data_IF_230035311263
#
_entry.id   IF_230035311263
#
_cell.length_a   1.000
_cell.length_b   1.000
_cell.length_c   1.000
_cell.angle_alpha   90.00
_cell.angle_beta   90.00
_cell.angle_gamma   90.00
#
_symmetry.space_group_name_H-M   'P 1'
#
loop_
_entity.id
_entity.type
_entity.pdbx_description
1 polymer ?
#
# COMPACT_ATOMS: atom_id res chain seq x y z
N UNK A 1 -22.43 -2.75 0.77
CA UNK A 1 -22.21 -1.87 -0.43
C UNK A 1 -21.38 -2.71 -1.88
N UNK A 2 -21.83 -2.21 -2.76
CA UNK A 2 -20.98 -2.87 -3.77
C UNK A 2 -19.83 -1.71 -4.51
N UNK A 3 -19.23 -0.88 -3.73
CA UNK A 3 -18.62 0.77 -3.86
C UNK A 3 -17.60 0.02 -4.83
N UNK A 4 -16.88 -1.14 -4.53
CA UNK A 4 -15.77 -1.37 -5.22
C UNK A 4 -15.22 -1.95 -6.24
N UNK A 5 -16.65 -2.62 -6.90
CA UNK A 5 -16.57 -2.92 -8.04
C UNK A 5 -17.54 -2.27 -8.74
N UNK A 6 -18.56 -0.70 -8.37
CA UNK A 6 -18.50 0.21 -9.27
C UNK A 6 -16.95 0.92 -9.77
N UNK A 7 -15.99 1.27 -8.19
CA UNK A 7 -14.88 1.74 -8.55
C UNK A 7 -14.01 1.07 -9.70
N UNK A 8 -14.02 -0.47 -9.20
CA UNK A 8 -13.40 -0.92 -10.23
C UNK A 8 -13.95 -0.76 -11.89
N UNK A 9 -15.60 -0.72 -12.23
CA UNK A 9 -15.82 -0.48 -13.38
C UNK A 9 -15.45 0.97 -14.17
N UNK A 10 -15.59 1.92 -13.25
CA UNK A 10 -15.21 3.29 -13.70
C UNK A 10 -13.59 3.38 -13.94
N UNK A 11 -12.69 2.86 -13.07
CA UNK A 11 -11.69 2.72 -13.58
C UNK A 11 -10.93 1.87 -14.65
N UNK A 12 -11.48 1.17 -15.08
CA UNK A 12 -11.82 0.04 -16.34
C UNK A 12 -12.20 1.23 -17.66
N UNK A 13 -13.33 1.68 -17.40
CA UNK A 13 -13.36 2.75 -18.52
C UNK A 13 -12.98 3.74 -18.59
N UNK A 14 -12.04 4.40 -17.59
CA UNK A 14 -11.34 5.42 -17.71
C UNK A 14 -9.95 4.96 -18.44
N UNK A 15 -9.23 3.88 -17.61
CA UNK A 15 -8.08 3.72 -18.16
C UNK A 15 -7.81 2.60 -19.88
N UNK A 16 -9.23 2.51 -20.24
CA UNK A 16 -9.36 2.18 -21.58
C UNK A 16 -9.24 3.29 -22.25
N UNK A 17 -9.75 4.55 -22.28
CA UNK A 17 -9.20 5.82 -23.02
C UNK A 17 -7.65 5.88 -23.28
N UNK A 18 -6.75 4.97 -22.74
CA UNK A 18 -5.37 5.30 -22.88
C UNK A 18 -5.17 3.78 -23.63
N UNK A 19 -3.95 3.97 -24.57
CA UNK A 19 -3.10 2.87 -25.16
C UNK A 19 -2.87 1.65 -24.20
N UNK A 20 -3.60 1.46 -23.07
CA UNK A 20 -2.74 0.34 -21.94
C UNK A 20 -3.19 -0.95 -22.66
N UNK A 21 -2.28 -1.95 -22.65
CA UNK A 21 -2.60 -3.38 -22.66
C UNK A 21 -3.76 -3.36 -21.56
N UNK A 22 -4.66 -4.66 -22.06
CA UNK A 22 -5.70 -5.01 -20.71
C UNK A 22 -5.05 -5.85 -19.37
N UNK A 23 -3.57 -6.30 -19.50
CA UNK A 23 -2.97 -6.62 -18.69
C UNK A 23 -2.59 -5.73 -17.62
N UNK A 24 -2.34 -4.46 -18.40
CA UNK A 24 -1.87 -2.92 -17.53
C UNK A 24 -3.05 -2.36 -16.44
N UNK A 25 -3.99 -2.18 -17.30
CA UNK A 25 -5.34 -1.87 -16.61
C UNK A 25 -5.75 -2.81 -15.67
N UNK A 26 -5.57 -3.82 -15.96
CA UNK A 26 -6.23 -4.93 -14.72
C UNK A 26 -5.11 -5.08 -13.45
N UNK A 27 -4.10 -4.52 -13.43
CA UNK A 27 -3.33 -4.32 -12.53
C UNK A 27 -3.01 -3.20 -11.88
N UNK A 28 -3.26 -2.21 -12.63
CA UNK A 28 -3.50 -0.95 -12.29
C UNK A 28 -5.04 -0.81 -11.23
N UNK A 29 -5.67 -1.26 -12.01
CA UNK A 29 -7.16 -1.58 -11.10
C UNK A 29 -7.26 -2.45 -10.05
N UNK A 30 -6.65 -3.79 -9.70
CA UNK A 30 -6.11 -4.50 -8.82
C UNK A 30 -5.72 -3.72 -7.69
N UNK A 31 -4.52 -3.01 -8.16
CA UNK A 31 -4.09 -1.79 -7.05
C UNK A 31 -4.74 -0.95 -6.46
N UNK A 32 -5.31 -0.16 -7.31
CA UNK A 32 -6.15 0.61 -6.40
C UNK A 32 -7.05 0.07 -5.85
N UNK A 33 -8.00 -0.73 -6.24
CA UNK A 33 -9.24 -1.41 -5.14
C UNK A 33 -8.75 -1.97 -3.80
N UNK A 34 -7.13 -2.47 -4.06
CA UNK A 34 -7.11 -3.06 -2.64
C UNK A 34 -6.69 -2.26 -1.82
N UNK A 35 -5.72 -1.19 -2.22
CA UNK A 35 -5.87 0.14 -1.27
C UNK A 35 -6.60 1.10 -0.53
N UNK A 36 -7.98 1.26 -1.84
CA UNK A 36 -9.08 1.61 -1.42
C UNK A 36 -10.07 0.67 -0.38
N UNK A 37 -9.35 -0.61 -0.96
CA UNK A 37 -10.67 -1.71 0.40
C UNK A 37 -9.53 -1.47 1.74
N UNK A 38 -8.27 -1.86 1.68
CA UNK A 38 -7.57 -1.68 2.91
C UNK A 38 -8.05 0.02 3.53
N UNK A 39 -8.22 0.93 3.08
CA UNK A 39 -8.38 2.01 4.09
C UNK A 39 -10.13 2.12 4.10
N UNK A 40 -11.27 1.61 3.74
CA UNK A 40 -12.38 0.88 4.19
C UNK A 40 -12.38 -0.02 5.39
N UNK A 41 -11.60 -1.03 5.24
CA UNK A 41 -11.55 -2.54 6.55
C UNK A 41 -10.96 -1.51 7.47
N UNK A 42 -9.62 -0.92 7.15
CA UNK A 42 -8.55 -0.63 8.64
C UNK A 42 -8.98 0.90 9.02
N UNK A 43 -9.28 1.59 8.12
CA UNK A 43 -9.15 3.35 8.22
C UNK A 43 -10.67 3.63 8.99
N UNK A 44 -11.68 2.88 8.27
CA UNK A 44 -12.91 3.10 8.44
C UNK A 44 -13.53 4.46 8.28
N UNK A 45 -12.74 4.90 6.89
CA UNK A 45 -13.30 6.32 6.85
C UNK A 45 -13.46 6.45 4.88
N UNK A 46 -13.58 7.95 5.23
CA UNK A 46 -13.89 8.00 3.17
C UNK A 46 -12.05 8.11 3.17
N UNK A 47 -12.13 8.03 1.53
CA UNK A 47 -11.15 7.78 0.56
C UNK A 47 -11.29 9.02 0.02
N UNK A 48 -10.29 9.34 -0.64
CA UNK A 48 -10.51 10.40 -2.13
C UNK A 48 -9.24 9.68 -3.01
N UNK A 49 -9.39 9.64 -4.12
CA UNK A 49 -8.53 9.01 -5.35
C UNK A 49 -8.48 10.10 -5.86
N UNK A 50 -7.32 10.33 -6.60
CA UNK A 50 -6.81 11.51 -7.94
C UNK A 50 -5.93 10.40 -8.48
N UNK A 51 -6.14 10.61 -10.31
CA UNK A 51 -5.52 9.30 -11.15
C UNK A 51 -5.16 10.59 -12.18
N UNK A 52 -4.00 10.58 -12.47
CA UNK A 52 -3.73 11.28 -13.38
C UNK A 52 -3.00 10.87 -14.34
N UNK A 53 -3.20 10.99 -15.76
CA UNK A 53 -2.44 10.56 -16.89
C UNK A 53 -1.80 11.08 -18.05
N UNK A 54 -0.59 11.13 -18.03
CA UNK A 54 0.05 12.58 -18.74
C UNK A 54 0.32 11.52 -19.96
N UNK A 55 0.08 11.86 -21.42
CA UNK A 55 0.96 11.29 -22.69
C UNK A 55 1.80 12.11 -23.16
N UNK A 56 2.36 11.36 -23.65
CA UNK A 56 3.59 11.82 -24.50
C UNK A 56 4.66 12.46 -23.60
N UNK A 57 4.79 11.45 -22.47
CA UNK A 57 5.94 11.81 -22.05
C UNK A 57 7.46 10.98 -22.21
N UNK A 58 8.54 11.88 -22.67
CA UNK A 58 10.00 11.49 -23.21
C UNK A 58 10.66 11.23 -22.54
N UNK A 59 11.60 10.06 -22.57
CA UNK A 59 12.44 10.12 -21.65
C UNK A 59 13.90 10.64 -22.62
N UNK A 60 14.86 10.91 -21.72
CA UNK A 60 16.24 11.95 -22.34
C UNK A 60 16.88 11.20 -23.58
N UNK A 61 16.59 9.81 -23.75
CA UNK A 61 17.44 9.22 -24.84
C UNK A 61 16.86 7.77 -25.39
N UNK A 62 15.78 8.43 -25.30
CA UNK A 62 14.53 7.08 -25.91
C UNK A 62 13.47 7.89 -26.57
N UNK A 63 13.47 7.70 -27.99
CA UNK A 63 12.43 7.75 -29.01
C UNK A 63 10.65 7.59 -28.67
N UNK A 64 10.87 6.61 -27.57
CA UNK A 64 9.22 5.99 -27.43
C UNK A 64 8.39 6.75 -26.24
N UNK A 65 7.16 6.65 -26.77
CA UNK A 65 6.36 7.31 -26.15
C UNK A 65 5.63 6.66 -24.74
N UNK A 66 5.87 7.23 -24.20
CA UNK A 66 5.54 6.36 -22.33
C UNK A 66 4.18 7.58 -22.03
N UNK A 67 3.37 6.99 -21.24
CA UNK A 67 2.61 7.31 -20.00
C UNK A 67 3.02 7.12 -18.64
N UNK A 68 3.08 8.71 -18.31
CA UNK A 68 2.92 8.72 -16.69
C UNK A 68 1.64 8.96 -15.94
N UNK A 69 2.05 8.01 -14.89
CA UNK A 69 0.91 7.74 -14.33
C UNK A 69 0.93 7.70 -12.79
N UNK A 70 0.05 8.96 -12.41
CA UNK A 70 0.52 9.60 -10.97
C UNK A 70 -1.14 8.94 -10.20
N UNK A 71 -1.35 8.19 -9.32
CA UNK A 71 -2.10 7.71 -8.41
C UNK A 71 -1.84 8.22 -6.93
N UNK A 72 -2.95 8.93 -6.59
CA UNK A 72 -2.81 9.68 -5.07
C UNK A 72 -4.27 8.47 -4.62
N UNK A 73 -4.25 8.54 -3.34
CA UNK A 73 -4.97 7.69 -2.54
C UNK A 73 -4.61 8.78 -1.36
N UNK A 74 -5.97 9.01 -0.68
CA UNK A 74 -5.89 9.72 0.80
C UNK A 74 -6.73 9.19 1.46
N UNK A 75 -6.67 8.52 2.49
CA UNK A 75 -7.31 8.25 3.78
C UNK A 75 -7.66 9.33 4.92
N UNK A 76 -9.05 9.43 4.91
CA UNK A 76 -9.07 10.63 6.24
C UNK A 76 -9.69 9.78 7.43
N UNK A 77 -8.12 9.38 8.45
CA UNK A 77 -8.59 8.61 9.60
C UNK A 77 -7.54 9.08 10.80
N UNK A 78 -7.50 8.87 11.87
CA UNK A 78 -7.18 8.79 12.93
C UNK A 78 -6.20 7.33 13.57
N UNK A 79 -6.62 6.39 12.40
CA UNK A 79 -5.79 4.93 12.78
C UNK A 79 -4.97 5.32 11.55
N UNK A 80 -3.66 4.81 11.94
CA UNK A 80 -2.15 4.74 11.62
C UNK A 80 -2.22 3.45 10.77
N UNK A 81 -1.86 3.34 9.81
CA UNK A 81 -1.32 2.06 9.04
C UNK A 81 -0.43 1.07 9.61
N UNK A 82 0.15 0.82 10.47
CA UNK A 82 0.54 0.13 11.48
C UNK A 82 -0.22 -0.45 12.78
N UNK A 83 -0.83 0.65 13.20
CA UNK A 83 -1.78 0.52 14.52
C UNK A 83 -2.09 -1.06 15.16
N UNK A 84 -2.98 -1.27 13.85
CA UNK A 84 -3.22 -2.70 14.12
C UNK A 84 -2.42 -4.01 14.14
N UNK A 85 -1.30 -3.92 13.33
CA UNK A 85 0.31 -4.73 13.70
C UNK A 85 0.35 -4.47 15.19
N UNK A 86 1.03 -3.05 15.14
CA UNK A 86 1.45 -2.69 16.44
C UNK A 86 0.69 -3.43 17.49
N UNK A 87 -1.05 -3.76 17.68
CA UNK A 87 -1.66 -4.25 18.81
C UNK A 87 -1.59 -5.62 18.64
N UNK A 88 -1.72 -6.04 17.41
CA UNK A 88 -1.44 -7.85 17.36
C UNK A 88 -0.18 -8.27 17.66
N UNK A 89 1.05 -7.34 17.29
CA UNK A 89 2.64 -7.74 17.88
C UNK A 89 2.60 -7.95 19.20
N UNK A 90 2.45 -6.68 19.69
CA UNK A 90 2.68 -6.17 21.39
C UNK A 90 1.29 -7.34 22.13
N UNK A 91 0.36 -7.59 21.74
CA UNK A 91 -0.26 -8.35 22.45
C UNK A 91 -0.18 -9.72 22.36
N UNK A 92 0.66 -10.23 23.57
CA UNK A 92 1.41 -11.64 23.45
C UNK A 92 0.16 -13.04 23.42
N UNK A 93 -0.86 -12.46 23.30
CA UNK A 93 -1.93 -14.07 22.51
C UNK A 93 -1.75 -14.47 21.30
N UNK A 94 -0.76 -13.62 20.59
CA UNK A 94 -0.52 -14.04 19.03
C UNK A 94 0.54 -14.52 18.73
N UNK A 95 0.73 -15.92 18.86
CA UNK A 95 2.03 -16.51 18.93
C UNK A 95 2.52 -17.11 17.51
N UNK A 96 1.86 -16.34 16.58
CA UNK A 96 2.81 -17.07 15.18
C UNK A 96 4.24 -16.53 15.28
N UNK A 97 5.29 -17.61 15.00
CA UNK A 97 7.22 -17.39 14.77
C UNK A 97 7.36 -16.12 14.09
N UNK A 98 6.75 -15.19 13.06
CA UNK A 98 6.63 -14.14 11.99
C UNK A 98 6.48 -12.81 13.39
N UNK A 99 5.34 -12.95 14.21
CA UNK A 99 5.10 -12.27 14.65
C UNK A 99 6.17 -11.75 16.08
N UNK A 100 6.56 -13.05 16.44
CA UNK A 100 7.52 -13.06 17.51
C UNK A 100 8.75 -12.44 16.73
N UNK A 101 9.56 -12.95 15.65
CA UNK A 101 10.62 -11.84 14.52
C UNK A 101 10.48 -10.81 15.10
N UNK A 102 8.95 -9.94 14.37
CA UNK A 102 8.64 -8.78 14.67
C UNK A 102 8.76 -8.16 15.79
N UNK A 103 8.26 -9.21 17.01
CA UNK A 103 8.18 -8.22 18.22
C UNK A 103 9.70 -7.85 18.65
N UNK A 104 10.69 -8.92 18.62
CA UNK A 104 12.04 -8.89 18.73
C UNK A 104 13.01 -7.69 17.94
N UNK A 105 12.43 -7.91 16.57
CA UNK A 105 12.89 -6.76 15.81
C UNK A 105 12.25 -5.42 16.49
N UNK A 106 11.38 -5.05 16.91
CA UNK A 106 10.67 -4.10 17.66
C UNK A 106 11.63 -3.30 18.98
N UNK A 107 11.91 -4.34 19.82
CA UNK A 107 12.78 -4.36 20.81
C UNK A 107 13.69 -3.72 20.76
N UNK A 108 14.54 -4.55 19.67
CA UNK A 108 16.19 -3.97 19.19
C UNK A 108 15.96 -2.19 18.45
N UNK A 109 15.11 -1.69 17.66
CA UNK A 109 14.71 -0.50 17.58
C UNK A 109 14.14 0.58 18.91
N UNK A 110 13.39 0.19 19.94
CA UNK A 110 12.89 1.15 20.91
C UNK A 110 13.87 1.84 21.43
N UNK A 111 15.00 1.60 21.68
CA UNK A 111 15.80 2.66 22.23
C UNK A 111 16.21 3.51 21.22
N UNK A 112 15.84 3.41 19.52
CA UNK A 112 16.33 4.44 18.66
C UNK A 112 14.65 5.35 18.38
N UNK A 113 14.06 4.97 18.72
CA UNK A 113 12.68 6.04 18.50
C UNK A 113 13.04 7.13 19.75
N UNK A 114 12.46 7.95 19.06
CA UNK A 114 12.30 9.59 19.89
C UNK A 114 13.97 10.29 20.28
N UNK A 115 14.85 9.81 19.70
CA UNK A 115 16.40 10.58 19.55
C UNK A 115 16.01 11.70 18.85
N UNK A 116 16.25 13.06 19.68
CA UNK A 116 15.95 14.50 19.15
C UNK A 116 17.14 14.01 17.62
N UNK A 117 17.90 13.42 17.68
CA UNK A 117 18.76 13.46 16.52
C UNK A 117 18.23 12.81 15.40
N UNK A 118 17.20 11.56 15.19
CA UNK A 118 17.08 10.97 14.45
C UNK A 118 15.48 11.13 14.03
N UNK A 119 15.43 11.40 12.70
CA UNK A 119 14.01 11.30 12.28
C UNK A 119 13.24 9.87 12.43
N UNK A 120 13.75 8.98 12.97
CA UNK A 120 13.41 7.91 12.69
C UNK A 120 12.14 7.67 14.38
N UNK A 121 10.81 7.34 14.28
CA UNK A 121 9.75 7.28 14.59
C UNK A 121 9.56 5.87 15.02
N UNK A 122 8.64 5.51 15.99
CA UNK A 122 7.89 4.32 16.10
C UNK A 122 7.07 3.88 15.21
N UNK A 123 5.88 5.21 14.74
CA UNK A 123 5.20 4.96 13.24
C UNK A 123 5.70 4.70 12.31
N UNK A 124 6.88 4.70 12.22
CA UNK A 124 7.39 4.31 10.95
C UNK A 124 8.17 3.16 11.03
N UNK A 125 8.33 2.64 11.95
CA UNK A 125 8.36 1.03 12.07
C UNK A 125 7.52 0.44 11.96
N UNK A 126 6.40 0.42 12.49
CA UNK A 126 5.24 -0.03 12.50
C UNK A 126 4.74 0.23 10.71
N UNK A 127 4.82 1.09 10.19
CA UNK A 127 4.21 1.61 8.49
C UNK A 127 5.44 0.25 7.62
N UNK A 128 6.38 0.40 8.35
CA UNK A 128 7.58 -0.78 6.99
C UNK A 128 7.00 -1.95 7.32
N UNK A 129 6.67 -2.44 8.75
CA UNK A 129 6.28 -3.44 9.34
C UNK A 129 5.18 -4.22 8.30
N UNK A 130 3.91 -2.93 8.17
CA UNK A 130 2.93 -2.94 7.29
C UNK A 130 2.72 -3.40 5.97
N UNK A 131 4.26 -3.18 5.44
CA UNK A 131 4.40 -3.37 3.91
C UNK A 131 5.05 -4.57 3.99
N UNK A 132 5.23 -5.48 5.02
CA UNK A 132 6.14 -7.15 4.68
C UNK A 132 4.89 -7.79 4.34
N UNK A 133 5.60 -8.67 3.57
CA UNK A 133 4.85 -9.74 3.13
C UNK A 133 4.70 -11.05 4.35
N UNK A 134 2.96 -11.29 4.73
CA UNK A 134 2.05 -11.81 5.06
C UNK A 134 2.08 -11.43 6.49
N UNK A 135 2.53 -10.07 6.80
CA UNK A 135 2.16 -9.25 8.29
C UNK A 135 0.96 -8.88 7.87
N UNK A 136 -0.11 -8.84 8.70
CA UNK A 136 -1.20 -8.11 8.55
C UNK A 136 -2.34 -7.78 10.15
N UNK A 137 -2.64 -6.57 10.23
CA UNK A 137 -3.28 -6.45 11.37
C UNK A 137 -4.45 -7.11 11.57
N UNK A 138 -5.04 -7.43 10.38
CA UNK A 138 -6.36 -8.81 10.45
C UNK A 138 -6.42 -10.06 11.79
N UNK A 139 -7.62 -9.58 12.43
CA UNK A 139 -7.88 -10.73 13.40
C UNK A 139 -8.34 -11.93 13.71
N UNK A 140 -8.19 -12.60 12.40
CA UNK A 140 -8.26 -13.40 11.54
C UNK A 140 -6.63 -14.28 11.58
N UNK A 141 -6.02 -15.16 11.64
CA UNK A 141 -5.11 -15.86 11.30
C UNK A 141 -5.48 -16.56 9.93
N UNK A 142 -6.17 -15.66 9.29
CA UNK A 142 -6.08 -16.59 7.85
C UNK A 142 -5.17 -16.57 6.69
N UNK A 143 -4.41 -17.55 6.48
CA UNK A 143 -2.95 -17.82 5.58
C UNK A 143 -3.22 -16.60 4.75
N UNK A 144 -3.84 -16.17 4.06
CA UNK A 144 -4.35 -15.51 2.85
C UNK A 144 -3.90 -13.82 3.21
N UNK A 145 -4.09 -13.78 4.96
CA UNK A 145 -3.43 -12.14 5.09
C UNK A 145 -2.69 -11.59 4.81
N UNK A 146 -2.50 -9.88 4.50
CA UNK A 146 -1.26 -9.38 4.48
C UNK A 146 -0.40 -9.75 3.10
N UNK A 147 -0.78 -10.07 2.19
CA UNK A 147 -0.58 -10.22 0.98
C UNK A 147 -0.74 -9.16 -0.21
N UNK A 148 -1.38 -8.37 0.27
CA UNK A 148 -2.41 -7.38 -0.59
C UNK A 148 -1.04 -5.88 -0.88
N UNK A 149 -0.24 -5.57 0.25
CA UNK A 149 0.39 -4.11 0.23
C UNK A 149 1.85 -4.51 -0.55
N UNK A 150 1.95 -5.58 -0.29
CA UNK A 150 3.14 -6.63 -1.18
C UNK A 150 3.25 -7.23 -2.44
N UNK A 151 2.55 -7.31 -2.67
CA UNK A 151 1.67 -7.56 -3.92
C UNK A 151 1.68 -6.00 -5.13
N UNK A 152 1.33 -5.31 -4.31
CA UNK A 152 0.77 -4.48 -4.73
C UNK A 152 2.41 -3.46 -5.63
N UNK A 153 3.03 -3.42 -3.99
CA UNK A 153 4.16 -2.42 -4.65
C UNK A 153 5.28 -3.65 -5.52
N UNK A 154 5.33 -4.86 -5.52
CA UNK A 154 6.09 -5.77 -6.48
C UNK A 154 5.00 -5.98 -7.62
N UNK A 155 3.81 -5.50 -7.89
CA UNK A 155 3.18 -5.34 -9.16
C UNK A 155 3.27 -3.76 -9.92
N UNK A 156 3.76 -2.71 -9.07
CA UNK A 156 3.93 -1.56 -9.69
C UNK A 156 5.93 -1.70 -10.28
N UNK A 157 6.08 -1.87 -9.64
CA UNK A 157 7.98 -2.58 -9.57
C UNK A 157 7.98 -3.36 -11.56
N UNK A 158 7.47 -4.00 -11.19
CA UNK A 158 7.56 -4.67 -12.47
C UNK A 158 7.11 -3.99 -13.61
N UNK A 159 5.81 -3.20 -13.69
CA UNK A 159 5.14 -2.50 -14.38
C UNK A 159 5.85 -1.28 -15.35
N UNK A 160 6.61 -0.34 -14.41
CA UNK A 160 6.95 0.85 -14.44
C UNK A 160 8.52 0.56 -14.71
N UNK A 161 8.78 1.73 -15.79
CA UNK A 161 10.66 1.83 -15.85
C UNK A 161 10.74 2.35 -14.62
N UNK A 162 10.32 3.52 -13.82
CA UNK A 162 10.35 4.24 -13.23
C UNK A 162 8.97 4.70 -12.23
N UNK A 163 9.27 3.74 -11.15
CA UNK A 163 8.30 3.53 -10.01
C UNK A 163 8.78 4.58 -8.63
N UNK A 164 7.87 5.36 -8.42
CA UNK A 164 7.90 5.82 -7.25
C UNK A 164 7.09 6.11 -6.10
N UNK A 165 7.59 4.63 -5.48
CA UNK A 165 6.05 4.78 -4.18
C UNK A 165 5.99 5.61 -2.71
N UNK A 166 4.93 6.31 -2.25
CA UNK A 166 5.38 7.20 -0.78
C UNK A 166 4.07 6.73 -0.20
N UNK A 167 4.38 6.28 1.16
CA UNK A 167 2.94 6.10 2.12
C UNK A 167 3.84 7.18 2.83
N UNK A 168 2.99 7.82 3.50
CA UNK A 168 2.64 8.23 4.77
C UNK A 168 1.54 8.59 5.81
N UNK A 169 1.82 8.02 6.57
CA UNK A 169 1.11 7.42 7.91
C UNK A 169 0.56 8.42 9.04
#
# INVERSE_FOLDING_TARGET
SNYLGVLLQELTIFLKMFDLSKSRIDRICSVIVELVGNAGEHARSECLIDIDVTEDHYKKDDDGQYYAINIVILSFSNILLGDEIKEKVLNTRFGTERYTDLRLAYRNHESMFGNSSSPYKEEHFWDIAALQDKISGRKDNSPTGGTGLTVLINSLQKEAENNLCYVMS
#
